data_IF_674030812385
#
_entry.id   IF_674030812385
#
_cell.length_a   1.000
_cell.length_b   1.000
_cell.length_c   1.000
_cell.angle_alpha   90.00
_cell.angle_beta   90.00
_cell.angle_gamma   90.00
#
_symmetry.space_group_name_H-M   'P 1'
#
loop_
_entity.id
_entity.type
_entity.pdbx_description
1 polymer ?
#
# COMPACT_ATOMS: atom_id res chain seq x y z
N UNK A 1 -3.63 -14.57 -19.79
CA UNK A 1 -2.22 -13.89 -19.02
C UNK A 1 -2.84 -13.89 -17.50
N UNK A 2 -4.08 -13.23 -16.85
CA UNK A 2 -4.74 -12.69 -15.78
C UNK A 2 -5.18 -14.05 -15.28
N UNK A 3 -5.52 -15.09 -15.83
CA UNK A 3 -5.93 -16.29 -15.44
C UNK A 3 -4.23 -17.22 -15.02
N UNK A 4 -3.14 -16.85 -15.50
CA UNK A 4 -1.82 -17.36 -15.06
C UNK A 4 -1.57 -16.84 -13.44
N UNK A 5 -1.57 -15.60 -13.53
CA UNK A 5 -0.99 -14.50 -12.10
C UNK A 5 -2.22 -15.06 -10.96
N UNK A 6 -3.15 -15.10 -11.45
CA UNK A 6 -4.45 -15.51 -10.53
C UNK A 6 -4.23 -17.02 -9.66
N UNK A 7 -3.90 -18.20 -10.73
CA UNK A 7 -3.31 -19.32 -10.45
C UNK A 7 -1.93 -19.58 -9.25
N UNK A 8 -0.64 -18.68 -9.74
CA UNK A 8 0.05 -18.36 -8.86
C UNK A 8 -0.29 -17.71 -7.74
N UNK A 9 -0.82 -16.63 -7.67
CA UNK A 9 -1.15 -16.16 -6.16
C UNK A 9 -1.85 -16.89 -5.35
N UNK A 10 -2.73 -17.30 -6.28
CA UNK A 10 -3.96 -18.86 -5.37
C UNK A 10 -2.57 -19.54 -4.60
N UNK A 11 -1.83 -19.95 -5.45
CA UNK A 11 -0.62 -21.32 -5.20
C UNK A 11 0.45 -20.83 -3.67
N UNK A 12 0.60 -19.67 -4.07
CA UNK A 12 1.17 -18.52 -3.38
C UNK A 12 0.82 -18.56 -1.99
N UNK A 13 -0.59 -18.19 -1.96
CA UNK A 13 -1.75 -18.26 -0.51
C UNK A 13 -1.48 -19.19 -0.07
N UNK A 14 -1.99 -20.34 -0.52
CA UNK A 14 -2.14 -21.49 -0.26
C UNK A 14 -0.35 -22.30 0.48
N UNK A 15 0.15 -21.95 -0.53
CA UNK A 15 1.49 -22.57 -0.31
C UNK A 15 2.32 -21.71 1.14
N UNK A 16 1.98 -20.72 1.37
CA UNK A 16 2.56 -20.40 2.76
C UNK A 16 1.44 -20.01 3.89
N UNK A 17 0.24 -20.31 3.30
CA UNK A 17 -1.11 -20.37 4.78
C UNK A 17 -0.98 -19.06 5.22
N UNK A 18 -1.20 -17.93 3.94
CA UNK A 18 -1.08 -16.16 4.70
C UNK A 18 -2.21 -16.19 5.65
N UNK A 19 -3.28 -16.39 4.47
CA UNK A 19 -5.01 -15.87 4.20
C UNK A 19 -5.95 -16.43 3.43
N UNK A 20 -6.84 -16.72 4.10
CA UNK A 20 -8.25 -17.09 3.41
C UNK A 20 -9.13 -16.22 3.14
N UNK A 21 -10.03 -16.39 2.22
CA UNK A 21 -11.56 -15.26 2.11
C UNK A 21 -12.65 -14.90 3.48
N UNK A 22 -12.33 -15.70 4.10
CA UNK A 22 -12.62 -15.49 5.20
C UNK A 22 -12.01 -14.24 5.99
N UNK A 23 -10.95 -13.84 5.93
CA UNK A 23 -9.94 -13.24 6.88
C UNK A 23 -10.35 -11.51 5.97
N UNK A 24 -10.14 -10.65 6.91
CA UNK A 24 -10.47 -9.36 6.98
C UNK A 24 -8.48 -8.34 6.30
N UNK A 25 -8.42 -8.27 5.30
CA UNK A 25 -7.07 -8.22 5.41
C UNK A 25 -7.18 -6.57 4.69
N UNK A 26 -5.72 -5.69 5.15
CA UNK A 26 -5.28 -4.44 5.06
C UNK A 26 -4.25 -4.68 4.53
N UNK A 27 -4.18 -3.91 2.90
CA UNK A 27 -2.70 -4.23 2.05
C UNK A 27 -2.85 -2.58 2.16
N UNK A 28 -1.03 -2.62 2.51
CA UNK A 28 -0.36 -1.67 2.25
C UNK A 28 -0.34 -1.47 0.69
N UNK A 29 -0.53 0.05 -0.03
CA UNK A 29 -0.28 -0.22 -0.87
C UNK A 29 0.26 0.97 -1.22
N UNK A 30 1.56 1.53 -1.93
CA UNK A 30 2.17 2.71 -2.49
C UNK A 30 2.32 3.18 -3.60
N UNK A 31 1.46 3.06 -4.42
CA UNK A 31 1.60 3.37 -6.13
C UNK A 31 2.44 3.10 -6.91
N UNK A 32 3.21 2.26 -6.62
CA UNK A 32 3.99 1.37 -7.50
C UNK A 32 2.79 -0.25 -8.02
N UNK A 33 3.13 -0.26 -8.99
CA UNK A 33 2.57 -1.52 -10.14
C UNK A 33 1.99 -1.92 -9.33
N UNK A 34 3.35 -3.03 -8.76
CA UNK A 34 3.23 -4.31 -8.30
C UNK A 34 1.92 -4.38 -7.08
N UNK A 35 1.95 -3.19 -6.01
CA UNK A 35 0.62 -3.08 -5.20
C UNK A 35 -0.15 -2.81 -5.68
N UNK A 36 -0.60 -2.17 -6.38
CA UNK A 36 -1.70 -1.92 -7.16
C UNK A 36 -2.59 -3.34 -8.13
N UNK A 37 -1.44 -3.96 -8.80
CA UNK A 37 -1.89 -5.05 -9.30
C UNK A 37 -2.11 -6.00 -8.31
N UNK A 38 -1.62 -6.40 -7.30
CA UNK A 38 -2.06 -6.71 -6.07
C UNK A 38 -3.27 -6.99 -5.65
N UNK A 39 -3.71 -5.68 -5.00
CA UNK A 39 -5.12 -5.31 -4.49
C UNK A 39 -6.42 -5.40 -5.96
N UNK A 40 -6.17 -5.17 -6.93
CA UNK A 40 -6.90 -5.32 -7.88
C UNK A 40 -7.23 -7.16 -8.00
N UNK A 41 -6.27 -7.72 -7.96
CA UNK A 41 -6.47 -8.96 -8.51
C UNK A 41 -7.21 -10.08 -6.87
N UNK A 42 -6.64 -8.98 -5.62
CA UNK A 42 -7.33 -9.93 -4.64
C UNK A 42 -8.83 -9.40 -4.39
N UNK A 43 -9.20 -7.96 -5.03
CA UNK A 43 -10.68 -7.60 -4.98
C UNK A 43 -11.38 -8.71 -6.02
N UNK A 44 -10.72 -8.84 -7.12
CA UNK A 44 -11.37 -9.49 -8.36
C UNK A 44 -11.84 -10.97 -8.01
N UNK A 45 -11.03 -11.44 -7.02
CA UNK A 45 -10.85 -12.98 -6.21
C UNK A 45 -11.65 -12.99 -5.19
N UNK A 46 -12.48 -11.72 -5.00
CA UNK A 46 -13.59 -10.96 -3.85
C UNK A 46 -12.89 -11.44 -2.55
N UNK A 47 -12.06 -11.44 -1.99
CA UNK A 47 -10.65 -11.26 -0.81
C UNK A 47 -11.78 -9.83 -0.18
N UNK A 48 -12.09 -10.25 0.94
CA UNK A 48 -12.35 -9.12 1.95
C UNK A 48 -10.92 -7.72 2.18
N UNK A 49 -11.00 -6.79 1.30
CA UNK A 49 -9.90 -5.87 1.69
C UNK A 49 -10.02 -4.85 1.93
N UNK A 50 -9.00 -4.00 2.57
CA UNK A 50 -9.23 -2.62 2.78
C UNK A 50 -7.69 -2.21 2.73
N UNK A 51 -7.36 -1.32 1.67
CA UNK A 51 -6.17 -0.65 0.96
C UNK A 51 -5.93 0.74 2.15
N UNK A 52 -4.28 0.35 2.44
CA UNK A 52 -3.63 1.31 3.49
C UNK A 52 -2.88 2.43 2.31
N UNK A 53 -2.69 3.85 2.16
CA UNK A 53 -1.55 4.45 1.69
C UNK A 53 -1.29 5.34 2.99
N UNK A 54 0.15 5.18 2.96
CA UNK A 54 0.96 6.18 3.81
C UNK A 54 1.77 7.11 2.84
N UNK A 55 0.99 8.65 2.77
CA UNK A 55 1.86 9.65 1.94
C UNK A 55 2.89 9.97 2.80
N UNK A 56 3.85 9.79 2.19
CA UNK A 56 5.09 10.64 2.70
C UNK A 56 5.10 12.06 2.72
N UNK A 57 4.71 12.76 2.29
CA UNK A 57 4.48 14.19 1.53
C UNK A 57 6.03 14.24 0.87
N UNK A 58 6.19 13.67 0.02
CA UNK A 58 7.33 14.05 -0.75
C UNK A 58 7.13 14.52 -2.11
N UNK A 59 7.14 15.80 -2.25
CA UNK A 59 6.69 16.87 -3.33
C UNK A 59 7.43 16.59 -5.11
N UNK A 60 6.37 16.20 -5.65
CA UNK A 60 6.03 15.55 -7.05
C UNK A 60 6.15 14.54 -7.05
N UNK A 61 6.65 13.42 -5.77
CA UNK A 61 6.31 11.93 -5.82
C UNK A 61 5.33 11.73 -5.06
N UNK A 62 4.72 11.97 -3.99
CA UNK A 62 3.73 11.65 -3.25
C UNK A 62 2.69 11.91 -3.34
N UNK A 63 2.42 12.73 -4.41
CA UNK A 63 1.01 13.78 -5.06
C UNK A 63 0.98 12.60 -6.60
N UNK A 64 1.50 12.07 -7.40
CA UNK A 64 1.79 11.03 -8.14
C UNK A 64 1.20 9.68 -7.50
N UNK A 65 1.77 8.71 -7.03
CA UNK A 65 1.61 7.91 -6.21
C UNK A 65 0.59 7.98 -5.57
N UNK A 66 0.02 8.79 -4.76
CA UNK A 66 -1.73 8.90 -4.04
C UNK A 66 -2.54 9.27 -4.93
N UNK A 67 -2.18 9.83 -6.35
CA UNK A 67 -3.43 9.71 -7.27
C UNK A 67 -3.61 8.39 -8.01
N UNK A 68 -2.71 8.13 -8.26
CA UNK A 68 -2.46 6.88 -8.80
C UNK A 68 -3.29 5.62 -7.50
N UNK A 69 -2.92 5.45 -6.65
CA UNK A 69 -3.66 4.90 -5.68
C UNK A 69 -5.36 5.15 -5.46
N UNK A 70 -5.43 6.38 -5.72
CA UNK A 70 -6.59 7.03 -5.32
C UNK A 70 -7.76 6.53 -6.16
N UNK A 71 -7.18 6.46 -7.64
CA UNK A 71 -7.83 5.98 -9.03
C UNK A 71 -7.93 4.50 -9.41
N UNK A 72 -6.87 4.01 -8.92
CA UNK A 72 -7.00 2.51 -8.66
C UNK A 72 -8.20 2.03 -8.11
N UNK A 73 -8.43 2.63 -6.49
CA UNK A 73 -9.02 2.52 -5.36
C UNK A 73 -10.34 2.54 -5.71
N UNK A 74 -10.56 3.65 -6.45
CA UNK A 74 -12.14 4.20 -7.20
C UNK A 74 -12.51 3.51 -8.34
N UNK A 75 -11.79 2.77 -9.52
CA UNK A 75 -12.41 2.13 -10.39
C UNK A 75 -12.54 0.48 -9.94
N UNK A 76 -12.01 0.25 -8.64
CA UNK A 76 -12.49 -1.24 -7.95
C UNK A 76 -13.11 -1.34 -7.08
N UNK A 77 -13.80 -0.42 -6.80
CA UNK A 77 -14.32 -0.24 -5.36
C UNK A 77 -13.82 -0.77 -4.35
N UNK A 78 -12.34 -0.26 -4.07
CA UNK A 78 -11.98 -0.70 -2.77
C UNK A 78 -11.51 0.49 -1.65
N UNK A 79 -11.84 -0.07 -0.33
CA UNK A 79 -11.98 0.86 0.61
C UNK A 79 -10.37 1.36 0.73
N UNK A 80 -10.14 2.50 0.15
CA UNK A 80 -9.06 3.39 0.71
C UNK A 80 -8.64 4.08 2.61
N UNK A 81 -7.77 3.54 2.80
CA UNK A 81 -7.40 4.44 4.18
C UNK A 81 -5.87 5.45 3.84
N UNK A 82 -6.06 6.42 3.90
CA UNK A 82 -5.06 7.40 3.68
C UNK A 82 -4.42 8.32 4.88
N UNK A 83 -3.08 7.37 4.98
CA UNK A 83 -2.51 8.19 6.38
C UNK A 83 -1.20 9.35 5.68
N UNK A 84 -1.59 10.43 5.87
CA UNK A 84 -1.03 11.25 5.48
C UNK A 84 -0.02 11.91 6.83
N UNK A 85 1.32 11.74 6.50
CA UNK A 85 2.62 11.99 7.30
C UNK A 85 2.49 14.05 8.01
N UNK A 86 1.84 14.67 6.82
CA UNK A 86 1.94 16.02 7.56
C UNK A 86 0.74 15.82 8.13
N UNK A 87 -0.42 15.52 8.80
CA UNK A 87 -1.31 15.81 9.93
C UNK A 87 -0.89 14.98 10.93
N UNK A 88 0.09 14.28 10.75
CA UNK A 88 0.96 13.64 11.98
C UNK A 88 2.42 14.43 12.35
N UNK A 89 2.01 15.51 11.91
CA UNK A 89 3.25 16.87 12.31
C UNK A 89 5.17 16.22 11.67
N UNK A 90 4.91 14.55 10.71
CA UNK A 90 6.48 14.10 10.59
C UNK A 90 6.52 14.12 8.71
N UNK A 91 6.04 15.30 8.24
CA UNK A 91 6.65 14.97 6.57
C UNK A 91 7.92 14.82 6.38
N UNK A 92 8.35 13.75 5.52
CA UNK A 92 9.67 13.18 5.48
C UNK A 92 10.63 14.43 4.91
N UNK A 93 10.12 15.35 3.39
CA UNK A 93 10.96 16.38 3.83
C UNK A 93 11.66 17.42 4.95
N UNK A 94 10.76 17.01 6.08
CA UNK A 94 11.62 17.95 6.94
C UNK A 94 12.61 17.30 7.96
N UNK A 95 12.04 15.73 8.22
CA UNK A 95 12.57 14.86 8.50
C UNK A 95 13.82 14.64 8.05
N UNK A 96 14.10 14.86 6.92
CA UNK A 96 15.14 15.08 6.02
C UNK A 96 16.33 15.88 6.48
N UNK A 97 15.82 16.84 6.91
CA UNK A 97 16.33 18.38 7.50
C UNK A 97 17.18 18.10 8.63
N UNK A 98 16.35 17.55 9.45
CA UNK A 98 17.21 17.52 11.00
C UNK A 98 17.55 15.92 11.39
N UNK A 99 18.19 15.39 10.49
CA UNK A 99 18.59 13.83 10.56
C UNK A 99 19.70 13.87 10.09
N UNK A 100 20.89 12.89 10.51
CA UNK A 100 22.17 12.67 10.02
C UNK A 100 22.48 11.40 9.24
N UNK A 101 21.09 10.32 9.38
CA UNK A 101 21.15 9.11 8.84
C UNK A 101 20.42 9.61 7.21
N UNK A 102 20.46 7.95 6.81
CA UNK A 102 19.86 8.05 5.55
C UNK A 102 17.89 7.82 5.80
N UNK A 103 17.56 8.83 4.56
CA UNK A 103 15.82 9.28 5.19
C UNK A 103 15.05 8.08 4.79
N UNK A 104 15.13 7.17 3.99
CA UNK A 104 15.06 5.54 3.88
C UNK A 104 14.86 4.87 4.70
N UNK A 105 15.82 4.77 6.18
CA UNK A 105 15.97 3.91 6.93
C UNK A 105 14.17 4.96 7.66
N UNK A 106 14.21 6.04 8.24
CA UNK A 106 13.65 6.56 9.09
C UNK A 106 11.65 6.04 8.17
N UNK A 107 12.03 6.83 6.93
CA UNK A 107 11.09 6.35 6.29
C UNK A 107 10.47 5.31 6.12
N UNK A 108 10.88 4.30 5.85
CA UNK A 108 10.79 2.81 6.44
C UNK A 108 10.44 2.41 8.18
N UNK A 109 10.67 2.84 8.99
CA UNK A 109 10.22 2.76 10.31
C UNK A 109 9.20 3.27 10.37
N UNK A 110 8.81 4.69 10.09
CA UNK A 110 7.68 5.73 10.19
C UNK A 110 6.54 4.48 9.32
N UNK A 111 6.68 4.16 8.26
CA UNK A 111 5.62 3.09 7.18
C UNK A 111 5.25 1.93 8.31
N UNK A 112 5.97 0.99 8.63
CA UNK A 112 5.84 -0.14 9.52
C UNK A 112 5.11 0.36 11.02
N UNK A 113 5.25 1.72 11.08
CA UNK A 113 4.21 1.91 12.72
C UNK A 113 2.51 1.70 12.52
N UNK A 114 2.81 2.42 11.53
CA UNK A 114 1.29 2.22 10.35
C UNK A 114 0.67 0.99 9.81
N UNK A 115 1.35 0.30 9.63
CA UNK A 115 1.17 -1.19 8.82
C UNK A 115 0.88 -2.50 10.28
N UNK A 116 1.16 -2.07 11.16
CA UNK A 116 0.61 -3.09 13.01
C UNK A 116 -0.07 -2.23 13.26
#
# INVERSE_FOLDING_TARGET
MLEFLRRQLERGLRKQKLFDTSDSILLAISGGKDSLALARELKSMEYDLTSLNVDLVIPGSSEKARAGVEAVCQAHDLPLVVVALEEEGIPIPEVKRRIHRPICSVCGKVKRSYFN
#
